data_IF_398349008251
#
_entry.id   IF_398349008251
#
_cell.length_a   1.000
_cell.length_b   1.000
_cell.length_c   1.000
_cell.angle_alpha   90.00
_cell.angle_beta   90.00
_cell.angle_gamma   90.00
#
_symmetry.space_group_name_H-M   'P 1'
#
loop_
_entity.id
_entity.type
_entity.pdbx_description
1 polymer ?
#
# COMPACT_ATOMS: atom_id res chain seq x y z
N UNK A 1 22.59 -33.15 -38.50
CA UNK A 1 21.98 -34.38 -38.36
C UNK A 1 20.52 -34.19 -38.31
N UNK A 2 19.81 -34.30 -39.50
CA UNK A 2 18.91 -35.28 -40.07
C UNK A 2 17.34 -35.31 -38.85
N UNK A 3 16.41 -35.25 -39.07
CA UNK A 3 15.48 -35.44 -40.27
C UNK A 3 14.02 -35.00 -40.51
N UNK A 4 13.53 -34.23 -41.10
CA UNK A 4 11.70 -34.47 -41.24
C UNK A 4 11.86 -35.74 -41.40
N UNK A 5 10.37 -36.20 -41.19
CA UNK A 5 9.44 -37.48 -41.90
C UNK A 5 7.86 -37.45 -41.71
N UNK A 6 7.04 -36.54 -42.43
CA UNK A 6 6.21 -37.03 -42.81
C UNK A 6 5.81 -38.36 -42.71
N UNK A 7 4.49 -38.76 -42.30
CA UNK A 7 3.66 -40.06 -42.68
C UNK A 7 2.30 -39.25 -42.89
N UNK A 8 1.21 -39.94 -43.60
CA UNK A 8 0.24 -39.39 -44.63
C UNK A 8 -1.04 -40.93 -44.68
N UNK A 9 -1.90 -40.69 -43.88
CA UNK A 9 -3.12 -41.43 -44.48
C UNK A 9 -3.26 -43.14 -43.80
N UNK A 10 -4.60 -43.36 -43.76
CA UNK A 10 -6.14 -43.64 -43.89
C UNK A 10 -6.78 -44.38 -42.75
N UNK A 11 -8.32 -43.82 -42.51
CA UNK A 11 -9.24 -43.68 -43.18
C UNK A 11 -10.39 -44.85 -42.85
N UNK A 12 -11.02 -44.63 -41.85
CA UNK A 12 -12.20 -45.41 -41.69
C UNK A 12 -13.73 -44.76 -40.58
N UNK A 13 -14.41 -44.49 -41.63
CA UNK A 13 -15.54 -43.60 -41.09
C UNK A 13 -16.70 -44.84 -40.47
N UNK A 14 -17.18 -44.97 -39.61
CA UNK A 14 -18.85 -45.69 -39.10
C UNK A 14 -19.35 -44.15 -38.09
N UNK A 15 -20.74 -44.27 -38.16
CA UNK A 15 -21.35 -43.26 -37.55
C UNK A 15 -21.96 -42.99 -35.89
N UNK A 16 -23.02 -42.54 -35.41
CA UNK A 16 -22.29 -41.17 -34.24
C UNK A 16 -23.54 -42.28 -33.42
N UNK A 17 -23.02 -41.97 -31.99
CA UNK A 17 -23.87 -42.26 -30.81
C UNK A 17 -24.18 -40.97 -30.26
N UNK A 18 -25.49 -40.84 -30.57
CA UNK A 18 -25.93 -39.66 -29.81
C UNK A 18 -25.96 -40.14 -27.61
N UNK A 19 -25.29 -40.03 -26.65
CA UNK A 19 -26.03 -39.89 -25.77
C UNK A 19 -25.20 -39.19 -24.82
N UNK A 20 -25.80 -38.24 -24.10
CA UNK A 20 -25.26 -37.56 -23.04
C UNK A 20 -24.35 -36.50 -22.81
N UNK A 21 -24.95 -35.13 -23.21
CA UNK A 21 -24.93 -33.62 -22.59
C UNK A 21 -24.47 -34.00 -20.99
N UNK A 22 -22.98 -34.18 -20.34
CA UNK A 22 -23.15 -33.41 -18.63
C UNK A 22 -22.51 -32.53 -18.38
N UNK A 23 -23.69 -31.51 -19.19
CA UNK A 23 -23.06 -30.36 -18.32
C UNK A 23 -24.05 -30.47 -17.45
N UNK A 24 -23.32 -30.16 -16.13
CA UNK A 24 -24.18 -29.83 -14.55
C UNK A 24 -22.73 -29.73 -13.99
N UNK A 25 -21.75 -28.45 -13.75
CA UNK A 25 -20.92 -28.39 -13.13
C UNK A 25 -22.19 -27.47 -11.82
N UNK A 26 -22.48 -28.21 -11.08
CA UNK A 26 -23.63 -27.46 -10.12
C UNK A 26 -22.96 -25.81 -9.51
N UNK A 27 -23.22 -24.74 -10.48
CA UNK A 27 -22.93 -23.63 -9.93
C UNK A 27 -24.13 -23.19 -8.57
N UNK A 28 -24.18 -22.97 -8.04
CA UNK A 28 -24.96 -22.75 -6.58
C UNK A 28 -26.41 -22.41 -7.03
N UNK A 29 -27.82 -23.01 -7.08
CA UNK A 29 -29.10 -22.63 -7.44
C UNK A 29 -29.73 -22.47 -6.38
N UNK A 30 -30.13 -21.30 -5.90
CA UNK A 30 -30.69 -20.72 -5.21
C UNK A 30 -31.73 -21.55 -4.27
N UNK A 31 -31.84 -21.78 -3.45
CA UNK A 31 -32.94 -22.92 -2.64
C UNK A 31 -33.75 -21.31 -1.90
N UNK A 32 -34.61 -20.76 -2.75
CA UNK A 32 -35.76 -20.03 -2.08
C UNK A 32 -36.16 -20.15 -1.32
N UNK A 33 -36.19 -20.46 0.08
CA UNK A 33 -37.17 -20.38 0.37
C UNK A 33 -37.15 -19.27 1.70
N UNK A 34 -38.27 -18.09 1.30
CA UNK A 34 -38.70 -16.93 2.33
C UNK A 34 -37.57 -16.24 1.77
N UNK A 35 -37.86 -15.20 1.12
CA UNK A 35 -36.83 -13.65 0.78
C UNK A 35 -35.69 -13.41 1.30
N UNK A 36 -34.83 -14.61 1.70
CA UNK A 36 -33.97 -14.40 2.40
C UNK A 36 -32.64 -15.03 1.14
N UNK A 37 -31.44 -14.13 0.58
CA UNK A 37 -29.96 -14.61 -0.16
C UNK A 37 -29.43 -14.86 0.96
N UNK A 38 -29.38 -16.26 1.20
CA UNK A 38 -27.72 -17.27 1.68
C UNK A 38 -26.87 -17.02 0.98
N UNK A 39 -25.62 -16.62 1.40
CA UNK A 39 -24.41 -16.88 0.80
C UNK A 39 -23.44 -17.82 1.82
N UNK A 40 -23.42 -18.99 1.12
CA UNK A 40 -22.47 -20.10 2.35
C UNK A 40 -21.16 -19.94 2.60
N UNK A 41 -20.43 -18.79 1.72
CA UNK A 41 -19.00 -18.43 2.23
C UNK A 41 -18.70 -17.35 1.59
N UNK A 42 -18.31 -15.98 2.62
CA UNK A 42 -17.37 -15.11 1.80
C UNK A 42 -16.16 -14.84 2.21
N UNK A 43 -15.54 -14.85 1.00
CA UNK A 43 -13.78 -15.13 0.90
C UNK A 43 -13.13 -13.85 0.75
N UNK A 44 -12.74 -13.54 1.83
CA UNK A 44 -11.30 -12.49 2.23
C UNK A 44 -10.18 -12.49 1.74
N UNK A 45 -9.44 -12.25 1.15
CA UNK A 45 -8.02 -11.75 0.71
C UNK A 45 -7.34 -10.69 1.52
N UNK A 46 -6.88 -10.44 2.49
CA UNK A 46 -6.16 -9.38 3.30
C UNK A 46 -4.97 -9.32 3.67
N UNK A 47 -4.77 -8.32 3.88
CA UNK A 47 -3.17 -7.81 4.21
C UNK A 47 -2.87 -9.22 5.34
N UNK A 48 -2.03 -9.60 5.75
CA UNK A 48 -1.37 -10.44 6.67
C UNK A 48 -0.59 -9.59 7.98
N UNK A 49 -1.21 -9.54 9.28
CA UNK A 49 -0.69 -9.12 10.21
C UNK A 49 0.63 -8.53 10.63
N UNK A 50 1.54 -8.11 11.48
CA UNK A 50 2.03 -7.62 11.16
C UNK A 50 3.38 -8.58 12.44
N UNK A 51 2.30 -9.41 13.46
CA UNK A 51 2.80 -9.98 14.19
C UNK A 51 1.69 -11.72 14.42
N UNK A 52 1.93 -12.22 15.49
CA UNK A 52 1.40 -13.56 15.76
C UNK A 52 0.30 -13.25 16.44
N UNK A 53 -0.44 -12.67 17.05
CA UNK A 53 -1.55 -11.96 17.88
C UNK A 53 -2.93 -13.44 17.42
N UNK A 54 -3.13 -13.56 18.76
CA UNK A 54 -3.79 -14.84 18.30
C UNK A 54 -5.39 -14.80 18.20
N UNK A 55 -5.65 -13.81 18.25
CA UNK A 55 -6.89 -13.11 17.80
C UNK A 55 -7.72 -12.67 16.59
N UNK A 56 -7.00 -12.47 15.56
CA UNK A 56 -6.91 -12.54 14.01
C UNK A 56 -8.24 -12.22 13.84
N UNK A 57 -9.23 -13.48 13.71
CA UNK A 57 -10.03 -13.25 13.18
C UNK A 57 -11.68 -13.04 13.51
N UNK A 58 -11.33 -12.70 14.99
CA UNK A 58 -12.41 -11.87 15.51
C UNK A 58 -13.19 -10.97 15.43
N UNK A 59 -12.47 -10.10 14.78
CA UNK A 59 -13.22 -9.03 13.39
C UNK A 59 -14.05 -9.51 12.81
N UNK A 60 -13.60 -10.33 11.86
CA UNK A 60 -14.20 -10.74 10.52
C UNK A 60 -15.71 -11.74 11.21
N UNK A 61 -15.62 -12.07 12.35
CA UNK A 61 -16.81 -12.97 13.03
C UNK A 61 -17.72 -12.35 13.54
N UNK A 62 -17.26 -11.05 13.89
CA UNK A 62 -18.43 -9.98 14.17
C UNK A 62 -18.81 -9.24 13.23
N UNK A 63 -18.50 -8.55 12.08
CA UNK A 63 -18.80 -8.66 10.38
C UNK A 63 -19.62 -9.15 10.45
N UNK A 64 -19.23 -10.66 10.32
CA UNK A 64 -20.81 -12.04 10.21
C UNK A 64 -21.64 -11.59 10.35
N UNK A 65 -22.06 -12.02 12.41
CA UNK A 65 -22.83 -11.56 13.08
C UNK A 65 -23.22 -10.03 12.71
N UNK A 66 -22.66 -8.84 12.58
CA UNK A 66 -23.48 -8.16 12.17
C UNK A 66 -23.99 -8.05 10.76
N UNK A 67 -23.53 -8.28 9.62
CA UNK A 67 -24.14 -8.65 8.95
C UNK A 67 -25.72 -9.95 8.55
N UNK A 68 -25.30 -10.69 9.43
CA UNK A 68 -26.75 -11.24 9.83
C UNK A 68 -27.98 -11.02 10.46
N UNK A 69 -27.83 -9.67 11.18
CA UNK A 69 -28.53 -8.93 12.00
C UNK A 69 -29.29 -8.15 11.53
N UNK A 70 -28.71 -7.84 9.77
CA UNK A 70 -29.66 -7.09 8.49
C UNK A 70 -31.14 -7.69 8.42
N UNK A 71 -32.08 -6.41 8.41
CA UNK A 71 -33.22 -6.76 7.73
C UNK A 71 -33.56 -6.72 6.30
N UNK A 72 -32.40 -6.95 5.78
CA UNK A 72 -32.65 -6.69 4.04
C UNK A 72 -32.58 -8.44 3.53
N UNK A 73 -32.75 -9.20 4.49
CA UNK A 73 -33.16 -10.36 3.98
C UNK A 73 -31.47 -11.02 3.36
N UNK A 74 -30.86 -10.36 3.59
CA UNK A 74 -29.05 -11.02 3.15
C UNK A 74 -28.85 -11.93 4.46
N UNK A 75 -28.25 -13.20 4.53
CA UNK A 75 -27.27 -13.88 5.12
C UNK A 75 -26.33 -14.69 5.08
N UNK A 76 -25.27 -14.98 6.03
CA UNK A 76 -23.94 -15.56 5.63
C UNK A 76 -23.27 -16.27 6.36
N UNK A 77 -23.12 -17.63 5.98
CA UNK A 77 -23.33 -18.44 7.02
C UNK A 77 -21.41 -18.61 7.38
N UNK A 78 -20.59 -18.68 7.04
CA UNK A 78 -19.38 -18.28 7.15
C UNK A 78 -18.50 -17.27 6.21
N UNK A 79 -17.14 -17.63 7.04
CA UNK A 79 -16.26 -16.36 5.91
C UNK A 79 -14.70 -17.41 5.85
N UNK A 80 -14.23 -17.08 4.82
CA UNK A 80 -12.36 -17.63 4.55
C UNK A 80 -12.14 -16.66 4.51
N UNK A 81 -10.87 -16.44 5.44
CA UNK A 81 -9.50 -15.44 5.43
C UNK A 81 -8.42 -15.78 4.91
N UNK A 82 -7.82 -15.38 3.76
CA UNK A 82 -6.94 -15.74 3.21
C UNK A 82 -5.83 -14.27 3.81
N UNK A 83 -4.76 -14.95 4.61
CA UNK A 83 -4.06 -13.79 4.85
C UNK A 83 -2.72 -13.26 4.01
N UNK A 84 -2.27 -12.79 3.12
CA UNK A 84 -1.57 -12.58 2.20
C UNK A 84 -0.16 -11.59 2.38
N UNK A 85 0.59 -11.75 1.73
CA UNK A 85 1.62 -10.99 2.29
C UNK A 85 1.37 -9.72 0.60
N UNK A 86 2.33 -8.41 1.25
CA UNK A 86 2.28 -7.14 0.46
C UNK A 86 2.52 -7.61 -1.13
N UNK A 87 3.17 -8.43 -1.46
CA UNK A 87 4.08 -8.71 -2.73
C UNK A 87 2.65 -9.57 -3.23
N UNK A 88 1.65 -9.88 -3.25
CA UNK A 88 0.31 -10.72 -3.60
C UNK A 88 -0.26 -10.01 -4.86
N UNK A 89 -0.70 -10.13 -5.52
CA UNK A 89 -1.64 -9.31 -6.25
C UNK A 89 -3.57 -10.02 -6.20
N UNK A 90 -3.96 -8.87 -5.47
CA UNK A 90 -4.71 -9.04 -4.63
C UNK A 90 -6.41 -8.56 -5.84
N UNK A 91 -6.04 -8.40 -6.97
CA UNK A 91 -6.66 -8.13 -7.85
C UNK A 91 -7.24 -9.48 -8.92
N UNK A 92 -6.01 -10.21 -8.32
CA UNK A 92 -6.28 -11.56 -9.63
C UNK A 92 -7.02 -12.16 -8.37
N UNK A 93 -6.91 -12.42 -7.41
CA UNK A 93 -8.21 -13.08 -6.42
C UNK A 93 -9.52 -12.58 -6.27
N UNK A 94 -9.47 -11.53 -6.90
CA UNK A 94 -10.79 -10.70 -7.33
C UNK A 94 -11.47 -11.76 -8.48
N UNK A 95 -10.74 -11.25 -10.12
CA UNK A 95 -10.84 -11.39 -11.11
C UNK A 95 -11.25 -13.21 -11.20
N UNK A 96 -10.29 -13.66 -10.40
CA UNK A 96 -10.49 -15.38 -10.79
C UNK A 96 -11.76 -16.46 -9.60
N UNK A 97 -11.89 -14.94 -8.99
CA UNK A 97 -12.90 -15.92 -7.65
C UNK A 97 -12.53 -16.33 -6.80
N UNK A 98 -11.30 -16.65 -6.46
CA UNK A 98 -10.91 -17.37 -5.36
C UNK A 98 -10.72 -16.38 -3.91
N UNK A 99 -11.14 -14.91 -4.06
CA UNK A 99 -11.94 -14.08 -3.40
C UNK A 99 -13.05 -13.20 -3.99
N UNK A 100 -14.37 -12.73 -3.00
CA UNK A 100 -14.96 -12.51 -2.64
C UNK A 100 -14.31 -10.96 -2.49
N UNK A 101 -13.87 -10.73 -1.81
CA UNK A 101 -13.77 -9.27 -1.38
C UNK A 101 -11.94 -9.36 -1.00
N UNK A 102 -11.11 -8.36 -1.35
CA UNK A 102 -10.02 -8.05 -1.05
C UNK A 102 -9.30 -6.68 -0.91
N UNK A 103 -8.69 -6.64 0.09
CA UNK A 103 -7.85 -5.31 0.47
C UNK A 103 -6.22 -4.81 -0.70
N UNK A 104 -6.98 -3.85 -1.38
CA UNK A 104 -6.27 -3.31 -2.06
C UNK A 104 -5.39 -1.94 -2.19
N UNK A 105 -4.34 -1.80 -2.32
CA UNK A 105 -3.51 -0.49 -2.57
C UNK A 105 -4.35 0.18 -3.55
N UNK A 106 -4.49 1.49 -3.34
CA UNK A 106 -4.92 2.24 -4.64
C UNK A 106 -4.23 2.25 -6.06
N UNK A 107 -2.63 2.30 -5.58
CA UNK A 107 -1.46 1.71 -6.66
C UNK A 107 -2.16 0.57 -7.55
N UNK A 108 -2.84 -0.43 -6.75
CA UNK A 108 -3.18 -2.08 -7.47
C UNK A 108 -4.22 -1.51 -8.37
N UNK A 109 -5.02 -1.20 -7.52
CA UNK A 109 -6.25 -0.28 -8.36
C UNK A 109 -6.46 0.04 -9.30
N UNK A 110 -5.61 1.39 -9.36
CA UNK A 110 -5.89 2.36 -10.27
C UNK A 110 -4.27 1.81 -11.52
N UNK A 111 -3.51 0.82 -11.46
CA UNK A 111 -2.81 0.22 -12.39
C UNK A 111 -3.67 -0.93 -13.27
N UNK A 112 -4.73 -1.14 -12.51
CA UNK A 112 -5.13 -2.82 -13.50
C UNK A 112 -5.86 -1.80 -14.49
N UNK A 113 -5.90 -2.19 -15.31
CA UNK A 113 -6.64 -1.98 -16.81
C UNK A 113 -7.84 -2.28 -16.94
N UNK A 114 -8.46 -3.80 -16.37
CA UNK A 114 -9.58 -4.25 -16.23
C UNK A 114 -9.97 -4.52 -15.07
N UNK A 115 -10.69 -3.14 -14.79
CA UNK A 115 -11.25 -2.74 -13.12
C UNK A 115 -12.76 -2.87 -13.46
N UNK A 116 -13.69 -2.66 -14.33
CA UNK A 116 -14.93 -3.31 -14.82
C UNK A 116 -15.76 -4.26 -13.43
N UNK A 117 -14.88 -5.09 -13.15
CA UNK A 117 -15.55 -6.16 -12.28
C UNK A 117 -15.36 -6.04 -11.06
N UNK A 118 -14.59 -4.91 -10.77
CA UNK A 118 -13.80 -4.80 -9.07
C UNK A 118 -14.40 -3.29 -8.99
N UNK A 119 -14.95 -4.08 -7.58
CA UNK A 119 -16.26 -2.51 -6.65
C UNK A 119 -15.84 -1.76 -5.48
N UNK A 120 -14.82 -1.31 -5.67
CA UNK A 120 -14.21 -0.60 -4.01
C UNK A 120 -15.63 -0.24 -3.46
N UNK A 121 -15.61 -0.02 -2.00
CA UNK A 121 -16.77 -0.04 -1.25
C UNK A 121 -16.36 0.70 -0.20
N UNK A 122 -15.06 0.32 0.39
CA UNK A 122 -14.89 0.94 1.98
C UNK A 122 -13.01 1.60 2.16
N UNK A 123 -13.23 2.40 2.34
CA UNK A 123 -11.50 2.93 2.37
C UNK A 123 -11.00 3.10 3.61
N UNK A 124 -9.83 2.50 3.63
CA UNK A 124 -9.12 2.01 5.26
C UNK A 124 -8.66 3.78 5.58
N UNK A 125 -8.33 3.55 6.82
CA UNK A 125 -8.30 5.25 7.67
C UNK A 125 -7.47 4.32 8.39
N UNK A 126 -5.96 5.25 8.65
CA UNK A 126 -5.13 5.25 9.62
C UNK A 126 -4.95 6.18 11.30
N UNK A 127 -4.81 6.33 11.78
CA UNK A 127 -4.36 7.60 12.93
C UNK A 127 -3.16 8.76 12.40
N UNK A 128 -3.71 9.35 12.44
CA UNK A 128 -2.74 10.61 11.40
C UNK A 128 -1.63 10.78 12.51
N UNK A 129 -0.47 10.55 11.85
CA UNK A 129 0.80 11.09 12.25
C UNK A 129 0.89 12.65 13.36
N UNK A 130 1.48 13.00 14.23
CA UNK A 130 1.33 14.31 15.03
C UNK A 130 1.57 15.59 13.90
N UNK A 131 2.72 15.24 13.02
CA UNK A 131 3.40 16.04 11.95
C UNK A 131 2.60 15.92 10.63
N UNK A 132 1.56 15.25 10.52
CA UNK A 132 1.16 14.49 9.00
C UNK A 132 -0.34 14.91 9.02
N UNK A 133 -1.11 15.59 9.23
CA UNK A 133 -2.43 16.14 9.56
C UNK A 133 -3.33 16.55 8.20
N UNK A 134 -2.55 17.10 7.26
CA UNK A 134 -3.11 17.65 6.38
C UNK A 134 -3.19 16.99 4.55
N UNK A 135 -4.26 16.44 4.43
CA UNK A 135 -4.07 16.26 3.10
C UNK A 135 -4.03 17.03 1.88
N UNK A 136 -4.14 18.20 2.22
CA UNK A 136 -4.01 19.12 0.92
C UNK A 136 -2.48 19.63 1.12
N UNK A 137 -1.29 19.88 2.02
CA UNK A 137 -0.34 19.66 1.84
C UNK A 137 0.60 19.02 0.54
N UNK A 138 0.86 20.04 -0.77
CA UNK A 138 1.07 19.55 -1.75
C UNK A 138 2.98 20.68 -1.73
N UNK A 139 2.91 19.74 -2.91
CA UNK A 139 4.94 20.10 -3.57
C UNK A 139 4.52 21.98 -4.27
N UNK A 140 4.88 22.69 -3.82
CA UNK A 140 5.21 24.34 -4.13
C UNK A 140 6.71 24.56 -4.90
N UNK A 141 7.82 24.58 -3.91
CA UNK A 141 8.88 24.55 -4.80
C UNK A 141 9.59 23.56 -4.07
N UNK A 142 10.05 22.76 -3.73
CA UNK A 142 10.92 22.02 -2.91
C UNK A 142 12.04 22.36 -1.79
N UNK A 143 12.02 24.06 -1.52
CA UNK A 143 12.41 24.49 -0.60
C UNK A 143 12.04 24.75 0.59
N UNK A 144 13.01 25.06 1.84
CA UNK A 144 12.51 24.95 3.11
C UNK A 144 11.32 25.49 3.43
N UNK A 145 10.58 26.08 2.77
CA UNK A 145 9.34 26.84 3.01
C UNK A 145 8.28 26.00 2.39
N UNK A 146 8.64 24.87 1.34
CA UNK A 146 7.92 24.18 0.93
C UNK A 146 7.00 23.46 2.07
N UNK A 147 5.40 22.70 1.87
CA UNK A 147 4.77 22.34 2.95
C UNK A 147 5.18 20.99 2.74
N UNK A 148 5.88 19.71 2.01
CA UNK A 148 6.35 18.60 2.02
C UNK A 148 7.80 18.55 2.82
N UNK A 149 8.20 19.77 2.69
CA UNK A 149 9.38 20.04 3.38
C UNK A 149 9.47 20.25 5.16
N UNK A 150 8.15 20.93 4.92
CA UNK A 150 8.32 21.04 6.65
C UNK A 150 7.90 20.03 7.25
N UNK A 151 6.87 19.43 6.22
CA UNK A 151 6.09 18.02 7.08
C UNK A 151 7.91 16.69 7.48
N UNK A 152 8.64 16.62 6.34
CA UNK A 152 9.61 15.88 6.41
C UNK A 152 10.66 16.70 7.77
N UNK A 153 10.63 17.70 8.29
CA UNK A 153 11.53 18.52 9.16
C UNK A 153 10.59 18.23 10.47
N UNK A 154 9.70 18.36 10.05
CA UNK A 154 8.81 17.95 11.77
C UNK A 154 8.41 16.74 11.91
N UNK A 155 8.69 15.29 11.45
CA UNK A 155 9.15 14.63 11.64
C UNK A 155 10.41 14.16 12.22
N UNK A 156 11.47 14.44 11.66
CA UNK A 156 12.75 14.30 11.97
C UNK A 156 13.20 14.83 13.19
N UNK A 157 12.89 16.32 13.46
CA UNK A 157 13.00 16.59 14.22
C UNK A 157 12.28 16.23 15.75
N UNK A 158 11.36 14.46 15.40
CA UNK A 158 10.56 14.20 16.33
C UNK A 158 11.38 13.23 16.59
N UNK A 159 11.97 12.28 15.76
CA UNK A 159 12.67 11.38 15.29
C UNK A 159 13.98 11.26 15.97
N UNK A 160 14.64 12.57 15.76
CA UNK A 160 16.10 12.68 15.83
C UNK A 160 16.28 13.21 17.61
N UNK A 161 15.59 13.55 18.45
CA UNK A 161 15.42 13.87 19.82
C UNK A 161 16.39 12.75 20.74
N UNK A 162 15.70 11.98 20.28
CA UNK A 162 17.13 10.26 21.00
C UNK A 162 17.38 9.58 19.90
N UNK A 163 18.67 9.22 19.68
CA UNK A 163 18.86 8.24 18.67
C UNK A 163 18.08 6.49 19.11
N UNK A 164 17.45 6.04 17.66
CA UNK A 164 16.29 5.26 17.67
C UNK A 164 16.75 4.04 18.22
N UNK A 165 17.91 3.41 18.18
CA UNK A 165 18.13 2.46 19.33
C UNK A 165 18.19 2.54 20.41
N UNK A 166 17.90 3.52 21.27
CA UNK A 166 17.99 4.16 22.62
C UNK A 166 16.82 4.20 22.71
N UNK A 167 15.68 4.74 22.13
CA UNK A 167 14.02 4.76 22.44
C UNK A 167 13.51 3.71 23.75
N UNK A 168 13.11 3.80 24.42
CA UNK A 168 12.58 3.10 25.38
C UNK A 168 11.03 2.67 25.35
N UNK A 169 10.46 1.61 25.90
CA UNK A 169 8.81 1.48 25.40
C UNK A 169 7.98 2.12 26.46
N UNK A 170 8.32 2.74 27.24
CA UNK A 170 7.67 3.12 28.45
C UNK A 170 7.73 5.17 27.64
N UNK A 171 8.55 5.63 27.44
CA UNK A 171 8.79 6.77 27.26
C UNK A 171 8.04 7.04 25.96
N UNK A 172 8.31 6.35 24.54
CA UNK A 172 7.40 6.20 23.19
C UNK A 172 6.47 5.72 23.30
N UNK A 173 6.19 4.86 24.09
CA UNK A 173 4.89 4.48 24.38
C UNK A 173 4.52 3.33 23.60
N UNK A 174 5.36 2.51 23.06
CA UNK A 174 5.40 1.50 22.64
C UNK A 174 3.87 0.58 22.90
N UNK A 175 3.04 -0.11 22.13
CA UNK A 175 1.55 -0.30 22.34
C UNK A 175 1.89 -1.97 21.59
N UNK A 176 3.16 -2.58 21.24
CA UNK A 176 2.66 -3.69 20.69
C UNK A 176 3.01 -3.48 19.31
N UNK A 177 2.92 -2.70 18.86
CA UNK A 177 2.47 -2.65 17.14
C UNK A 177 3.21 -0.85 16.79
N UNK A 178 2.78 -0.06 17.75
CA UNK A 178 3.47 1.35 17.05
C UNK A 178 4.18 2.02 18.39
N UNK A 179 4.53 3.10 18.34
CA UNK A 179 5.29 3.81 19.12
C UNK A 179 4.19 5.19 19.33
N UNK A 180 3.32 5.19 20.04
CA UNK A 180 1.76 5.68 20.36
C UNK A 180 1.95 7.75 20.36
N UNK A 181 3.46 8.10 20.71
CA UNK A 181 4.20 9.11 20.82
C UNK A 181 4.26 10.05 19.84
N UNK A 182 3.69 9.42 18.03
CA UNK A 182 4.30 9.95 17.05
C UNK A 182 3.14 10.15 16.63
N UNK A 183 2.09 9.59 17.11
CA UNK A 183 0.72 9.75 16.14
C UNK A 183 -0.58 10.73 17.22
N UNK A 184 -1.27 11.38 16.16
CA UNK A 184 -2.34 11.96 17.05
C UNK A 184 -3.66 11.33 18.01
N UNK A 185 -4.30 12.19 18.47
CA UNK A 185 -5.10 11.50 19.58
C UNK A 185 -6.38 10.41 19.02
N UNK A 186 -6.47 9.35 18.97
CA UNK A 186 -7.26 8.00 18.82
C UNK A 186 -8.33 8.47 17.51
N UNK A 187 -9.37 9.32 17.34
CA UNK A 187 -10.32 9.78 16.97
C UNK A 187 -9.98 10.83 15.74
N UNK A 188 -8.40 10.77 15.93
CA UNK A 188 -7.64 11.58 14.83
C UNK A 188 -7.28 10.91 13.43
N UNK A 189 -8.10 10.56 12.41
CA UNK A 189 -8.47 9.34 11.41
C UNK A 189 -7.49 10.32 10.62
N UNK A 190 -7.41 9.77 9.51
CA UNK A 190 -6.83 10.20 8.17
C UNK A 190 -6.68 9.15 7.06
N UNK A 191 -6.97 9.04 6.13
CA UNK A 191 -7.38 8.15 4.74
C UNK A 191 -6.14 8.03 3.69
N UNK A 192 -5.04 8.56 4.57
CA UNK A 192 -3.79 8.57 3.34
C UNK A 192 -2.97 8.68 3.84
N UNK A 193 -1.60 8.47 3.44
CA UNK A 193 -0.20 8.32 3.61
C UNK A 193 0.77 8.90 2.70
N UNK A 194 1.85 9.14 2.89
CA UNK A 194 3.24 9.26 1.72
C UNK A 194 4.56 8.75 2.25
N UNK A 195 5.25 9.23 1.19
CA UNK A 195 6.58 8.43 1.00
C UNK A 195 8.03 9.58 1.22
N UNK A 196 8.79 9.11 2.14
CA UNK A 196 9.81 9.79 2.03
C UNK A 196 10.87 9.99 1.40
N UNK A 197 11.76 10.97 1.26
CA UNK A 197 13.01 10.82 0.97
C UNK A 197 14.07 11.30 2.28
N UNK A 198 14.76 10.03 2.45
CA UNK A 198 16.07 10.25 3.20
C UNK A 198 17.01 10.30 2.93
N UNK A 199 18.25 11.17 3.52
CA UNK A 199 19.56 11.29 3.07
C UNK A 199 20.48 10.90 4.12
N UNK A 200 21.35 10.56 3.85
CA UNK A 200 22.41 10.37 4.91
C UNK A 200 23.89 10.76 4.38
N UNK A 201 25.19 11.26 5.29
CA UNK A 201 26.50 11.00 4.59
C UNK A 201 27.09 12.04 5.98
N UNK A 202 28.26 12.50 5.55
CA UNK A 202 28.42 13.29 6.30
C UNK A 202 28.21 14.87 6.10
N UNK A 203 28.70 15.57 7.09
CA UNK A 203 27.86 17.31 7.31
C UNK A 203 28.49 17.65 5.55
N UNK A 204 29.35 17.05 4.62
CA UNK A 204 29.71 18.14 3.56
C UNK A 204 28.58 17.45 2.39
N UNK A 205 29.07 15.78 2.63
CA UNK A 205 27.84 15.11 1.48
C UNK A 205 26.39 15.26 2.07
N UNK A 206 25.73 16.06 2.73
CA UNK A 206 24.64 15.85 3.04
C UNK A 206 24.31 18.00 2.66
N UNK A 207 24.97 18.29 2.48
CA UNK A 207 25.47 19.90 2.18
C UNK A 207 25.28 20.04 0.19
N UNK A 208 25.62 19.19 -0.01
CA UNK A 208 26.08 19.11 -1.39
C UNK A 208 24.84 17.72 -1.80
N UNK A 209 24.59 17.14 -1.15
CA UNK A 209 23.00 16.90 -1.93
C UNK A 209 21.58 17.69 -1.80
N UNK A 210 21.60 18.46 -0.28
CA UNK A 210 20.55 19.40 -0.56
C UNK A 210 20.63 20.77 -1.90
N UNK A 211 22.07 21.01 -1.81
CA UNK A 211 22.40 22.35 -3.06
C UNK A 211 21.93 21.53 -4.04
N UNK A 212 22.39 20.62 -4.44
CA UNK A 212 21.89 19.77 -6.11
C UNK A 212 20.32 19.54 -5.92
N UNK A 213 19.24 19.25 -5.01
CA UNK A 213 18.02 19.62 -4.68
C UNK A 213 17.90 21.34 -5.06
N UNK A 214 18.47 21.76 -4.32
CA UNK A 214 18.18 22.89 -4.23
C UNK A 214 18.03 23.67 -5.88
N UNK A 215 19.15 23.67 -6.14
CA UNK A 215 19.27 23.76 -7.47
C UNK A 215 18.49 23.19 -8.55
N UNK A 216 17.92 22.49 -8.57
CA UNK A 216 16.86 21.27 -9.24
C UNK A 216 18.48 21.00 -10.40
N UNK A 217 19.32 20.34 -9.45
CA UNK A 217 20.56 19.50 -10.30
C UNK A 217 20.14 18.18 -9.90
N UNK A 218 19.47 17.89 -11.54
CA UNK A 218 19.21 16.43 -11.39
C UNK A 218 20.29 14.99 -11.16
N UNK A 219 21.30 15.68 -12.38
CA UNK A 219 22.68 14.66 -12.64
C UNK A 219 23.09 14.56 -11.53
N UNK A 220 23.47 15.87 -10.83
CA UNK A 220 24.30 15.90 -9.44
C UNK A 220 24.00 15.00 -8.56
N UNK A 221 22.47 15.10 -8.60
CA UNK A 221 21.70 14.83 -6.97
C UNK A 221 21.38 13.02 -7.13
N UNK A 222 21.10 13.04 -8.31
CA UNK A 222 20.86 11.26 -8.89
C UNK A 222 22.58 10.29 -8.39
N UNK A 223 23.72 11.31 -8.56
CA UNK A 223 25.26 10.74 -9.04
C UNK A 223 25.24 10.34 -7.03
N UNK A 224 24.64 10.64 -6.09
CA UNK A 224 25.12 10.56 -5.10
C UNK A 224 23.94 9.10 -4.67
N UNK A 225 23.85 8.38 -5.74
CA UNK A 225 22.71 7.21 -5.49
C UNK A 225 21.62 7.12 -4.70
N UNK A 226 20.93 6.04 -5.25
CA UNK A 226 19.05 6.20 -4.95
C UNK A 226 19.25 5.11 -4.57
N UNK A 227 18.41 4.22 -3.35
CA UNK A 227 18.36 3.26 -2.56
C UNK A 227 16.83 3.67 -2.88
N UNK A 228 16.12 2.34 -3.41
CA UNK A 228 14.79 2.38 -3.95
C UNK A 228 14.11 1.16 -3.31
N UNK A 229 12.45 0.99 -3.21
CA UNK A 229 11.44 -0.47 -2.90
C UNK A 229 11.25 -0.85 -4.61
N UNK A 230 10.18 -1.51 -4.89
CA UNK A 230 9.56 -2.60 -5.47
C UNK A 230 9.27 -0.97 -6.23
N UNK A 231 9.40 -1.46 -7.70
CA UNK A 231 8.74 -0.47 -8.55
C UNK A 231 7.41 0.15 -8.94
N UNK A 232 6.46 -0.92 -7.95
CA UNK A 232 5.17 -0.87 -7.87
C UNK A 232 5.14 -0.46 -6.31
N UNK A 233 5.78 0.15 -5.59
CA UNK A 233 5.58 0.32 -4.61
C UNK A 233 5.08 1.99 -4.82
N UNK A 234 4.16 2.23 -3.67
CA UNK A 234 3.28 3.77 -4.30
C UNK A 234 4.27 4.31 -2.64
N UNK A 235 4.76 4.78 -2.21
CA UNK A 235 5.69 5.15 -1.13
C UNK A 235 7.50 5.00 -0.96
N UNK A 236 7.41 4.16 -1.77
CA UNK A 236 9.07 3.78 -1.96
C UNK A 236 9.78 3.89 -3.60
N UNK A 237 8.37 4.00 -4.28
CA UNK A 237 9.03 4.76 -5.84
C UNK A 237 8.46 4.95 -6.20
N UNK A 238 7.12 4.76 -6.66
CA UNK A 238 6.18 6.01 -7.39
C UNK A 238 5.90 7.15 -6.93
N UNK A 239 5.49 7.09 -5.96
CA UNK A 239 5.73 9.22 -5.22
C UNK A 239 6.20 9.42 -5.31
N UNK A 240 7.92 9.30 -4.98
CA UNK A 240 8.84 9.78 -5.32
C UNK A 240 9.24 10.06 -6.90
N UNK A 241 8.80 9.10 -8.00
CA UNK A 241 9.07 9.42 -9.37
C UNK A 241 8.31 10.62 -9.37
N UNK A 242 6.71 10.60 -9.14
CA UNK A 242 6.23 11.68 -9.14
C UNK A 242 6.46 13.21 -9.17
N UNK A 243 7.06 13.33 -7.47
CA UNK A 243 7.29 14.55 -6.68
C UNK A 243 9.07 14.59 -7.94
N UNK A 244 9.91 14.07 -8.01
CA UNK A 244 10.94 14.51 -8.82
C UNK A 244 10.61 14.85 -9.90
N UNK A 245 9.65 14.64 -11.05
CA UNK A 245 9.30 15.02 -12.19
C UNK A 245 8.68 16.09 -11.75
N UNK A 246 8.30 16.87 -10.55
CA UNK A 246 7.64 18.30 -10.44
C UNK A 246 8.74 18.64 -10.23
N UNK A 247 9.91 17.99 -9.18
CA UNK A 247 10.90 19.36 -8.40
C UNK A 247 11.83 19.11 -9.86
N UNK A 248 12.50 18.35 -10.66
CA UNK A 248 14.02 18.30 -11.35
C UNK A 248 13.12 18.45 -12.80
N UNK A 249 12.56 19.47 -13.19
CA UNK A 249 12.34 20.09 -14.54
C UNK A 249 12.82 21.49 -15.32
N UNK A 250 14.43 21.23 -14.97
CA UNK A 250 15.05 22.36 -15.94
C UNK A 250 15.28 21.91 -16.64
N UNK A 251 15.14 23.06 -18.07
CA UNK A 251 15.56 22.56 -19.50
C UNK A 251 16.64 21.63 -19.31
N UNK A 252 17.22 20.46 -20.16
CA UNK A 252 18.26 20.38 -20.48
C UNK A 252 18.71 19.15 -19.48
N UNK A 253 18.00 19.29 -18.27
CA UNK A 253 18.63 18.24 -16.66
C UNK A 253 17.00 17.74 -16.30
N UNK A 254 16.11 17.89 -16.91
CA UNK A 254 14.70 17.39 -16.73
C UNK A 254 15.08 15.93 -16.34
N UNK A 255 14.18 15.50 -15.47
CA UNK A 255 14.23 13.83 -14.66
C UNK A 255 12.85 13.50 -15.38
N UNK A 256 12.18 12.60 -16.22
CA UNK A 256 11.41 12.07 -17.07
C UNK A 256 10.71 10.80 -15.90
N UNK A 257 11.66 9.81 -15.85
CA UNK A 257 11.00 8.41 -14.82
C UNK A 257 12.78 7.41 -14.79
N UNK A 258 12.28 6.72 -13.46
CA UNK A 258 13.05 6.18 -13.19
C UNK A 258 13.73 5.41 -14.00
N UNK A 259 12.75 4.54 -14.41
CA UNK A 259 12.26 3.81 -15.64
C UNK A 259 13.61 4.27 -17.00
N UNK A 260 13.52 5.62 -17.26
CA UNK A 260 14.50 5.56 -18.42
C UNK A 260 15.83 5.91 -18.28
N UNK A 261 15.82 7.27 -16.53
CA UNK A 261 16.93 7.22 -16.21
C UNK A 261 18.08 6.11 -16.32
N UNK A 262 17.73 4.93 -15.76
CA UNK A 262 18.49 4.00 -15.23
C UNK A 262 18.71 3.29 -16.36
N UNK A 263 18.42 3.39 -17.83
CA UNK A 263 19.06 3.09 -19.22
C UNK A 263 20.14 3.36 -19.40
N UNK A 264 21.00 4.74 -18.66
CA UNK A 264 22.01 5.17 -18.50
C UNK A 264 22.78 5.26 -18.01
N UNK A 265 21.89 5.25 -16.06
CA UNK A 265 22.72 5.39 -14.59
C UNK A 265 22.60 4.17 -13.86
N UNK A 266 22.43 2.87 -14.25
CA UNK A 266 21.65 1.67 -13.52
C UNK A 266 22.34 2.30 -12.56
N UNK A 267 23.95 1.48 -12.68
CA UNK A 267 24.97 1.79 -11.18
C UNK A 267 24.48 2.86 -9.90
N UNK A 268 23.50 3.87 -10.09
CA UNK A 268 23.40 5.27 -9.51
C UNK A 268 22.01 4.53 -8.90
N UNK A 269 21.20 3.70 -9.06
CA UNK A 269 20.43 3.22 -8.29
C UNK A 269 20.42 1.50 -7.59
N UNK A 270 19.60 1.47 -6.51
CA UNK A 270 19.67 0.05 -5.78
C UNK A 270 18.54 0.00 -5.61
N UNK A 271 17.81 -1.83 -5.61
CA UNK A 271 17.00 -1.61 -4.92
C UNK A 271 17.46 -2.16 -3.24
N UNK A 272 16.72 -1.73 -2.37
CA UNK A 272 16.82 -1.87 -1.05
C UNK A 272 15.82 -1.84 0.07
N UNK A 273 16.34 -1.90 1.14
CA UNK A 273 15.25 -1.80 2.30
C UNK A 273 16.32 -0.55 3.32
N UNK A 274 15.63 0.30 4.56
CA UNK A 274 16.39 1.01 5.08
C UNK A 274 16.89 1.00 6.29
N UNK A 275 16.45 -0.27 6.69
CA UNK A 275 17.48 -1.46 7.25
C UNK A 275 18.87 -1.38 7.16
N UNK A 276 19.04 -1.85 6.16
CA UNK A 276 20.25 -1.67 4.80
C UNK A 276 21.05 -0.99 5.29
N UNK A 277 20.69 0.74 5.16
CA UNK A 277 21.64 1.98 4.98
C UNK A 277 22.90 1.93 5.43
N UNK A 278 23.64 2.58 4.61
CA UNK A 278 24.62 2.70 4.26
C UNK A 278 25.55 1.23 4.83
N UNK A 279 25.54 -0.12 4.41
CA UNK A 279 25.64 -0.77 5.02
C UNK A 279 26.35 -1.64 3.52
N UNK A 280 27.70 -2.45 3.36
CA UNK A 280 27.64 -3.12 2.30
C UNK A 280 28.27 -2.41 0.92
N UNK A 281 26.64 -3.09 0.13
CA UNK A 281 26.66 -2.51 -1.18
C UNK A 281 26.07 -1.59 -0.95
N UNK A 282 25.27 -1.25 -0.05
CA UNK A 282 24.53 -0.09 0.31
C UNK A 282 24.81 1.26 0.63
N UNK A 283 26.38 0.89 0.61
CA UNK A 283 27.26 2.55 0.87
C UNK A 283 27.32 3.51 0.47
N UNK A 284 27.01 3.13 -1.11
CA UNK A 284 27.28 4.25 -1.99
C UNK A 284 25.98 5.25 -2.01
N UNK A 285 25.22 4.44 -1.66
CA UNK A 285 23.55 5.32 -2.12
C UNK A 285 23.36 6.39 -0.83
N UNK A 286 22.95 7.35 -1.14
CA UNK A 286 22.94 8.07 -0.42
C UNK A 286 21.63 9.08 0.15
N UNK A 287 20.73 8.28 -0.64
CA UNK A 287 19.08 8.93 -1.34
C UNK A 287 18.91 8.01 -0.81
N UNK A 288 17.41 7.91 -0.45
CA UNK A 288 16.86 6.29 0.49
C UNK A 288 15.17 6.75 0.30
N UNK A 289 14.61 5.79 -0.45
CA UNK A 289 13.04 6.08 -0.20
C UNK A 289 12.55 5.25 0.92
N UNK A 290 11.53 5.38 1.80
CA UNK A 290 10.70 5.02 2.73
C UNK A 290 9.43 4.69 3.03
N UNK A 291 8.63 4.44 3.77
CA UNK A 291 7.43 5.43 4.11
C UNK A 291 7.40 6.22 5.11
N UNK A 292 6.46 7.41 5.20
CA UNK A 292 6.86 8.70 5.97
C UNK A 292 6.36 7.85 7.62
N UNK A 293 7.35 8.04 8.44
CA UNK A 293 7.12 7.57 9.64
C UNK A 293 7.04 6.23 9.90
N UNK A 294 7.87 5.17 8.82
CA UNK A 294 8.35 3.72 9.35
C UNK A 294 8.97 3.69 10.90
N UNK A 295 9.52 4.31 11.24
CA UNK A 295 10.24 4.45 12.70
C UNK A 295 9.32 4.54 13.91
N UNK A 296 7.82 4.60 13.74
CA UNK A 296 7.38 4.79 14.25
C UNK A 296 5.95 3.47 14.77
N UNK A 297 6.32 2.78 13.45
CA UNK A 297 5.83 1.28 13.90
C UNK A 297 6.68 -0.01 13.77
N UNK A 298 7.97 0.46 13.60
CA UNK A 298 8.97 -0.83 13.61
C UNK A 298 9.57 -0.13 15.41
N UNK A 299 9.50 -1.10 15.58
CA UNK A 299 10.23 -1.40 17.20
C UNK A 299 11.81 -1.29 16.84
N UNK A 300 12.38 -0.18 18.62
CA UNK A 300 13.70 0.26 18.21
C UNK A 300 14.75 -0.73 18.55
N UNK A 301 14.45 -1.38 19.86
CA UNK A 301 15.22 -2.70 20.19
C UNK A 301 15.50 -4.24 19.48
N UNK A 302 16.54 -4.43 18.89
CA UNK A 302 16.84 -5.28 17.63
C UNK A 302 16.88 -5.25 16.19
N UNK A 303 16.31 -3.47 16.00
CA UNK A 303 15.80 -3.17 14.64
C UNK A 303 17.45 -1.97 13.83
N UNK A 304 17.39 -2.84 12.59
CA UNK A 304 18.61 -2.09 12.24
C UNK A 304 18.40 -0.76 11.33
N UNK A 305 16.87 -0.38 11.25
CA UNK A 305 16.22 0.80 10.48
C UNK A 305 17.22 2.07 10.74
N UNK A 306 17.58 2.70 10.30
CA UNK A 306 17.57 4.05 9.98
C UNK A 306 19.68 4.11 10.70
N UNK A 307 20.43 2.65 11.11
CA UNK A 307 21.51 2.88 11.54
C UNK A 307 22.95 2.78 10.62
N UNK A 308 23.14 3.73 10.58
CA UNK A 308 24.89 3.60 9.82
C UNK A 308 25.66 3.23 10.49
N UNK A 309 26.50 2.27 9.48
CA UNK A 309 27.98 1.77 10.60
C UNK A 309 28.97 2.89 10.54
N UNK A 310 28.83 4.10 9.60
CA UNK A 310 29.65 4.96 10.07
C UNK A 310 29.39 6.00 11.07
N UNK A 311 29.89 6.39 11.80
CA UNK A 311 30.02 7.33 13.21
C UNK A 311 30.28 8.40 12.78
N UNK A 312 30.43 8.75 11.86
CA UNK A 312 30.85 10.27 11.48
C UNK A 312 29.81 11.22 10.26
N UNK A 313 28.83 9.67 9.96
CA UNK A 313 27.55 10.11 9.29
C UNK A 313 26.08 10.45 10.17
N UNK A 314 25.28 11.20 9.64
CA UNK A 314 24.33 11.16 10.24
C UNK A 314 22.85 11.24 9.00
N UNK A 315 21.89 10.92 9.19
CA UNK A 315 20.80 10.55 8.52
C UNK A 315 19.91 11.64 8.56
N UNK A 316 18.79 12.04 7.42
CA UNK A 316 18.02 13.62 7.56
C UNK A 316 17.17 13.27 6.66
N UNK A 317 15.72 13.92 7.03
CA UNK A 317 14.83 13.68 5.96
C UNK A 317 14.81 14.66 5.20
N UNK A 318 15.09 14.57 3.82
CA UNK A 318 15.14 15.48 2.93
C UNK A 318 13.59 16.14 2.49
N UNK A 319 13.07 15.49 2.23
CA UNK A 319 11.28 15.93 1.93
C UNK A 319 10.42 14.42 1.73
N UNK A 320 8.99 14.75 2.03
CA UNK A 320 8.27 13.90 1.60
C UNK A 320 7.73 14.57 0.46
N UNK A 321 6.44 13.35 0.09
CA UNK A 321 5.94 13.19 -1.34
C UNK A 321 4.59 13.64 -1.00
N UNK A 322 3.92 13.59 -2.25
CA UNK A 322 2.14 14.09 -2.15
C UNK A 322 1.64 13.22 -1.36
N UNK A 323 0.54 12.95 -0.86
CA UNK A 323 -0.08 12.38 0.09
C UNK A 323 -0.88 11.08 -0.90
N UNK A 324 -0.73 9.81 -0.57
CA UNK A 324 -1.77 9.22 -1.63
C UNK A 324 -2.79 8.14 -0.74
N UNK A 325 -3.87 8.09 -1.25
CA UNK A 325 -5.03 7.47 -0.05
C UNK A 325 -4.64 6.05 0.60
N UNK A 326 -4.95 5.54 1.87
CA UNK A 326 -4.86 4.08 1.84
C UNK A 326 -5.35 3.31 1.15
N UNK A 327 -5.45 1.87 1.67
CA UNK A 327 -6.14 0.67 1.43
C UNK A 327 -7.35 0.81 1.23
N UNK A 328 -8.05 -0.12 0.31
CA UNK A 328 -9.78 0.26 -0.14
C UNK A 328 -10.16 -1.36 0.22
N UNK A 329 -10.69 -1.27 0.30
CA UNK A 329 -11.79 -2.52 0.40
C UNK A 329 -12.68 -2.61 -1.06
N UNK A 330 -12.18 -3.81 -2.04
CA UNK A 330 -13.22 -4.19 -3.05
C UNK A 330 -13.79 -5.40 -2.97
N UNK A 331 -14.88 -5.49 -3.49
CA UNK A 331 -15.53 -6.65 -3.72
C UNK A 331 -15.29 -7.15 -5.85
N UNK A 332 -15.75 -8.29 -5.88
CA UNK A 332 -15.71 -8.90 -7.17
C UNK A 332 -17.12 -8.50 -7.53
N UNK A 333 -17.65 -8.75 -8.81
CA UNK A 333 -19.02 -8.47 -9.31
C UNK A 333 -20.10 -9.52 -9.08
N UNK A 334 -19.02 -10.69 -8.72
CA UNK A 334 -20.20 -11.31 -7.72
C UNK A 334 -21.32 -11.57 -6.78
N UNK A 335 -20.62 -9.82 -6.08
CA UNK A 335 -21.12 -9.62 -4.71
C UNK A 335 -21.76 -8.39 -5.66
N UNK A 336 -23.58 -8.31 -4.89
CA UNK A 336 -24.59 -7.64 -5.16
C UNK A 336 -24.25 -6.27 -4.60
N UNK A 337 -24.63 -5.25 -5.23
CA UNK A 337 -24.41 -3.98 -4.62
C UNK A 337 -24.91 -3.67 -2.78
N UNK A 338 -26.11 -3.88 -2.91
CA UNK A 338 -26.90 -4.23 -1.68
C UNK A 338 -25.86 -4.99 -0.89
N UNK A 339 -25.58 -5.97 -0.79
CA UNK A 339 -24.91 -6.97 -0.14
C UNK A 339 -23.50 -6.43 0.31
N UNK A 340 -22.94 -5.67 -0.71
CA UNK A 340 -21.78 -4.66 -0.50
C UNK A 340 -22.24 -3.61 0.40
N UNK A 341 -22.85 -2.73 0.13
CA UNK A 341 -23.49 -1.89 1.47
C UNK A 341 -23.78 -2.06 2.63
N UNK A 342 -24.52 -3.48 2.94
CA UNK A 342 -24.39 -4.28 4.56
C UNK A 342 -23.38 -4.27 4.95
N UNK A 343 -22.31 -5.10 3.94
CA UNK A 343 -20.77 -5.86 4.54
C UNK A 343 -20.19 -4.45 4.78
N UNK A 344 -20.31 -3.39 3.87
CA UNK A 344 -19.55 -1.84 4.46
C UNK A 344 -19.87 -1.47 5.70
N UNK A 345 -21.41 -1.22 6.07
CA UNK A 345 -21.97 -0.92 7.20
C UNK A 345 -21.21 -1.85 8.39
N UNK A 346 -22.00 -3.00 8.55
CA UNK A 346 -21.15 -4.07 9.51
C UNK A 346 -19.98 -3.73 9.72
N UNK A 347 -18.66 -3.90 8.62
CA UNK A 347 -17.54 -3.24 9.39
C UNK A 347 -17.10 -1.87 10.12
N UNK A 348 -18.32 -1.00 9.36
CA UNK A 348 -17.92 0.40 10.17
C UNK A 348 -18.60 0.44 12.00
N UNK A 349 -19.23 -0.76 11.46
CA UNK A 349 -20.26 -0.60 12.90
C UNK A 349 -19.45 -1.58 13.77
N UNK A 350 -19.05 -2.73 13.78
CA UNK A 350 -18.04 -3.61 14.36
C UNK A 350 -16.40 -2.66 15.37
N UNK A 351 -15.98 -1.81 13.65
CA UNK A 351 -15.18 -0.75 14.04
C UNK A 351 -15.46 -0.20 15.35
N UNK A 352 -16.52 0.56 15.20
CA UNK A 352 -17.10 2.03 16.06
C UNK A 352 -17.40 1.55 17.19
N UNK A 353 -17.96 -0.08 17.20
CA UNK A 353 -17.97 -0.85 18.69
C UNK A 353 -16.59 -1.38 19.28
N UNK A 354 -15.46 -0.57 18.86
CA UNK A 354 -14.37 -1.12 19.49
C UNK A 354 -13.87 -2.72 19.56
N UNK A 355 -14.26 -3.35 18.50
CA UNK A 355 -14.21 -4.72 18.25
C UNK A 355 -13.62 -4.81 16.94
N UNK A 356 -13.02 -3.96 16.19
CA UNK A 356 -11.91 -4.82 15.19
C UNK A 356 -10.47 -4.93 16.18
N UNK A 357 -10.46 -6.29 15.88
CA UNK A 357 -9.35 -6.73 16.32
C UNK A 357 -8.37 -7.31 14.92
N UNK A 358 -8.63 -6.50 13.91
CA UNK A 358 -7.39 -7.01 12.83
C UNK A 358 -7.46 -5.89 11.78
N UNK A 359 -7.64 -4.52 11.71
CA UNK A 359 -7.37 -3.27 11.35
C UNK A 359 -6.32 -2.88 12.47
N UNK A 360 -5.93 -2.83 13.27
CA UNK A 360 -4.99 -2.29 13.95
C UNK A 360 -3.52 -3.08 13.81
N UNK A 361 -3.86 -4.19 13.35
CA UNK A 361 -2.45 -5.29 13.34
C UNK A 361 -2.14 -4.82 11.82
N UNK A 362 -2.47 -3.97 10.77
CA UNK A 362 -1.95 -3.80 9.83
C UNK A 362 -1.96 -2.59 9.35
N UNK A 363 -2.53 -1.19 10.60
CA UNK A 363 -2.26 -0.26 10.33
C UNK A 363 -3.42 0.42 10.13
N UNK A 364 -4.75 -0.41 10.12
CA UNK A 364 -5.85 0.07 9.96
C UNK A 364 -6.34 0.80 11.42
N UNK A 365 -7.22 1.53 11.60
CA UNK A 365 -7.73 2.23 12.52
C UNK A 365 -8.73 2.95 12.34
N UNK A 366 -9.54 3.06 11.16
CA UNK A 366 -11.15 3.30 11.07
C UNK A 366 -10.92 2.78 9.52
N UNK A 367 -13.14 2.86 9.05
CA UNK A 367 -13.18 2.67 7.96
C UNK A 367 -14.22 4.05 7.48
N UNK A 368 -14.05 4.08 6.02
CA UNK A 368 -15.03 5.09 6.02
C UNK A 368 -15.64 4.60 4.45
N UNK A 369 -17.10 4.57 4.31
CA UNK A 369 -17.66 3.94 3.36
C UNK A 369 -17.67 4.87 2.02
N UNK A 370 -17.19 4.50 0.62
CA UNK A 370 -17.06 4.69 -0.43
C UNK A 370 -18.10 5.07 -1.26
N UNK A 371 -18.25 5.95 -1.54
CA UNK A 371 -20.07 6.09 -1.93
C UNK A 371 -19.98 6.66 -3.32
N UNK A 372 -18.75 7.26 -3.92
CA UNK A 372 -17.92 7.70 -5.13
C UNK A 372 -16.51 7.65 -5.56
N UNK A 373 -16.62 5.70 -6.26
CA UNK A 373 -15.30 5.45 -6.35
C UNK A 373 -14.47 6.21 -7.48
N UNK A 374 -15.41 7.14 -8.34
CA UNK A 374 -14.81 8.14 -9.26
C UNK A 374 -13.80 9.31 -8.56
N UNK A 375 -14.75 9.84 -7.66
CA UNK A 375 -14.07 11.40 -6.63
C UNK A 375 -13.63 10.82 -5.50
N UNK A 376 -13.34 9.66 -4.96
CA UNK A 376 -13.09 9.33 -3.70
C UNK A 376 -11.36 8.38 -3.74
N UNK A 377 -11.23 7.66 -4.98
CA UNK A 377 -10.47 6.66 -5.03
C UNK A 377 -9.81 7.19 -6.56
N UNK A 378 -10.43 7.55 -7.72
CA UNK A 378 -9.91 7.23 -9.09
C UNK A 378 -8.91 8.89 -8.84
N UNK A 379 -9.70 10.04 -9.14
CA UNK A 379 -9.18 11.38 -9.11
C UNK A 379 -7.69 11.53 -8.21
N UNK A 380 -8.14 11.30 -6.57
CA UNK A 380 -7.16 11.38 -6.20
C UNK A 380 -5.80 10.68 -6.68
N UNK A 381 -5.86 9.56 -7.24
CA UNK A 381 -4.87 9.07 -7.65
C UNK A 381 -4.20 9.68 -8.71
N UNK A 382 -5.01 9.73 -9.76
CA UNK A 382 -4.48 10.62 -11.00
C UNK A 382 -4.29 11.71 -10.98
N UNK A 383 -4.50 12.95 -9.91
CA UNK A 383 -4.31 13.93 -9.80
C UNK A 383 -2.88 14.14 -8.92
N UNK A 384 -1.91 12.89 -8.40
CA UNK A 384 -1.12 12.82 -7.88
C UNK A 384 0.27 12.32 -8.89
N UNK A 385 -0.52 11.70 -9.75
CA UNK A 385 0.34 11.71 -11.06
C UNK A 385 0.36 12.03 -12.46
N UNK A 386 -0.42 13.36 -11.87
CA UNK A 386 -0.97 14.30 -13.49
C UNK A 386 -1.09 13.35 -14.78
N UNK A 387 -2.23 12.13 -14.32
CA UNK A 387 -2.60 10.92 -15.57
C UNK A 387 -4.36 11.72 -15.74
N UNK A 388 -4.56 12.46 -16.85
CA UNK A 388 -5.60 12.98 -17.56
C UNK A 388 -6.52 11.48 -17.40
#
# INVERSE_FOLDING_TARGET
MLKFKKYLLIGAAVLPAMVGASVLSSSCVDKISNNTKTYENLKFSINKPWGEASNKDNFFYEVINKINENKKGYKVNNATLHYLDDNVDFIKELQKGTADIACLTPTVYNLEKDKSNIHPFLQTMTRAFVFDQDFNAQYSNGLDDDPLRKIAQSAFDLFNKKPFENWDDKEYKWNGSIYESFYAKKDKLVDYYRGLVAIWGTQEELKAIKEAWNKKDWKTFRNFGIMHGSSSSGSKYLLQEALFKKHFNLKGNEFKSFLEDKQGNETKYIKGKIKNIGKGAFSKYHIVFDDLGSFAYTHSKGSAIYKLDDKNSKIEFLTVTEPLKYNIFATSSNIPKELREIIANAMVEVWKEGKDTYGPTVGFNGYKIINDPMKEVILPYKNVFNIN
#
